data_IF_947949175615
#
_entry.id   IF_947949175615
#
_cell.length_a   1.000
_cell.length_b   1.000
_cell.length_c   1.000
_cell.angle_alpha   90.00
_cell.angle_beta   90.00
_cell.angle_gamma   90.00
#
_symmetry.space_group_name_H-M   'P 1'
#
loop_
_entity.id
_entity.type
_entity.pdbx_description
1 polymer ?
#
# COMPACT_ATOMS: atom_id res chain seq x y z
N UNK A 1 15.92 8.72 2.83
CA UNK A 1 15.32 8.75 1.32
C UNK A 1 14.17 9.31 1.46
N UNK A 2 14.09 10.59 0.20
CA UNK A 2 13.30 11.72 0.31
C UNK A 2 12.05 10.68 -0.21
N UNK A 3 10.75 10.98 0.86
CA UNK A 3 9.65 10.03 0.38
C UNK A 3 8.85 10.27 -1.03
N UNK A 4 8.20 9.91 -1.42
CA UNK A 4 7.26 9.89 -2.85
C UNK A 4 6.70 10.80 -2.70
N UNK A 5 6.20 11.49 -3.51
CA UNK A 5 5.08 12.85 -3.38
C UNK A 5 4.07 11.70 -4.19
N UNK A 6 2.80 11.73 -3.37
CA UNK A 6 1.53 11.38 -3.52
C UNK A 6 0.75 12.32 -4.37
N UNK A 7 0.24 11.95 -5.40
CA UNK A 7 -1.30 12.63 -5.98
C UNK A 7 -1.87 11.86 -7.12
N UNK A 8 -3.53 12.37 -7.01
CA UNK A 8 -4.26 11.72 -8.00
C UNK A 8 -4.85 12.46 -8.92
N UNK A 9 -4.94 11.98 -10.24
CA UNK A 9 -4.68 12.63 -11.40
C UNK A 9 -5.60 11.15 -12.29
N UNK A 10 -7.22 12.28 -12.80
CA UNK A 10 -7.27 10.94 -14.20
C UNK A 10 -7.50 9.51 -13.38
N UNK A 11 -8.51 9.08 -11.94
CA UNK A 11 -8.53 7.91 -11.54
C UNK A 11 -7.18 7.12 -11.24
N UNK A 12 -5.73 7.79 -11.45
CA UNK A 12 -5.10 7.28 -11.33
C UNK A 12 -4.12 7.64 -9.62
N UNK A 13 -4.03 6.61 -8.82
CA UNK A 13 -2.93 7.05 -7.73
C UNK A 13 -1.42 6.83 -8.28
N UNK A 14 -0.33 8.18 -8.21
CA UNK A 14 0.71 8.86 -8.76
C UNK A 14 1.41 8.70 -7.24
N UNK A 15 2.86 7.95 -7.30
CA UNK A 15 3.78 7.89 -6.42
C UNK A 15 4.98 8.53 -7.25
N UNK A 16 5.28 9.93 -6.83
CA UNK A 16 6.39 10.68 -7.54
C UNK A 16 7.56 10.65 -6.51
N UNK A 17 9.19 10.23 -7.67
CA UNK A 17 10.14 9.91 -6.79
C UNK A 17 11.33 11.12 -7.78
N UNK A 18 12.35 10.92 -7.37
CA UNK A 18 13.06 11.94 -8.49
C UNK A 18 13.16 11.99 -9.47
N UNK A 19 13.00 9.89 -9.71
CA UNK A 19 13.76 9.78 -11.42
C UNK A 19 12.40 8.89 -11.75
N UNK A 20 11.25 8.52 -10.82
CA UNK A 20 10.27 7.44 -11.78
C UNK A 20 8.57 7.86 -10.50
N UNK A 21 7.82 7.60 -12.20
CA UNK A 21 6.67 7.74 -11.75
C UNK A 21 5.97 6.73 -11.88
N UNK A 22 4.99 5.91 -10.29
CA UNK A 22 4.84 4.88 -10.42
C UNK A 22 3.14 5.51 -10.26
N UNK A 23 2.25 4.65 -11.18
CA UNK A 23 1.04 5.06 -11.81
C UNK A 23 0.00 3.94 -11.06
N UNK A 24 -0.85 3.83 -10.48
CA UNK A 24 -1.80 2.65 -9.91
C UNK A 24 -3.46 3.12 -9.94
N UNK A 25 -4.31 2.46 -11.10
CA UNK A 25 -5.70 2.67 -11.13
C UNK A 25 -6.34 2.58 -9.62
N UNK A 26 -6.97 3.46 -9.47
CA UNK A 26 -7.50 2.89 -7.86
C UNK A 26 -9.09 1.78 -8.72
N UNK A 27 -8.86 1.41 -9.62
CA UNK A 27 -10.06 0.32 -10.05
C UNK A 27 -9.31 -0.69 -9.85
N UNK A 28 -8.24 -0.95 -9.71
CA UNK A 28 -6.90 -2.00 -10.26
C UNK A 28 -6.44 -2.39 -8.47
N UNK A 29 -6.55 -1.77 -7.55
CA UNK A 29 -6.64 -2.32 -6.51
C UNK A 29 -7.55 -2.89 -5.79
N UNK A 30 -7.40 -4.29 -5.59
CA UNK A 30 -8.12 -5.51 -4.85
C UNK A 30 -7.53 -5.24 -3.51
N UNK A 31 -7.08 -4.91 -2.07
CA UNK A 31 -6.79 -5.01 -1.09
C UNK A 31 -5.70 -4.11 -0.65
N UNK A 32 -5.95 -3.46 0.27
CA UNK A 32 -5.24 -2.86 1.22
C UNK A 32 -4.79 -2.79 2.55
N UNK A 33 -3.76 -3.22 3.34
CA UNK A 33 -3.42 -3.79 4.55
C UNK A 33 -2.57 -2.52 5.29
N UNK A 34 -3.17 -2.49 6.82
CA UNK A 34 -1.84 -1.84 7.18
C UNK A 34 -1.42 -2.20 8.19
N UNK A 35 -0.51 -2.66 8.43
CA UNK A 35 0.42 -2.99 9.42
C UNK A 35 1.48 -2.27 10.27
N UNK A 36 1.49 -2.75 11.33
CA UNK A 36 2.08 -1.80 12.49
C UNK A 36 3.85 -2.60 12.36
N UNK A 37 4.64 -1.51 12.18
CA UNK A 37 6.01 -1.49 12.22
C UNK A 37 6.59 -1.30 13.96
N UNK A 38 7.58 -1.96 14.24
CA UNK A 38 8.28 -2.08 15.34
C UNK A 38 8.67 -0.52 15.66
N UNK A 39 8.86 0.17 14.78
CA UNK A 39 8.91 2.10 15.11
C UNK A 39 7.83 2.38 15.75
N UNK A 40 7.74 2.84 16.84
CA UNK A 40 5.92 3.08 17.08
C UNK A 40 4.97 4.95 16.14
N UNK A 41 6.16 5.13 14.76
CA UNK A 41 5.59 6.07 14.30
C UNK A 41 5.14 5.42 12.73
N UNK A 42 5.70 4.68 12.61
CA UNK A 42 5.97 3.71 11.22
C UNK A 42 4.74 2.60 11.41
N UNK A 43 4.26 2.76 9.69
CA UNK A 43 3.23 1.35 9.22
C UNK A 43 3.49 1.11 8.34
N UNK A 44 3.58 -0.21 8.13
CA UNK A 44 3.74 -0.67 6.79
C UNK A 44 2.42 -0.88 6.28
N UNK A 45 2.07 -0.30 4.92
CA UNK A 45 1.10 -0.89 3.81
C UNK A 45 1.38 -1.67 3.18
N UNK A 46 0.87 -2.20 3.00
CA UNK A 46 0.35 -3.40 1.21
C UNK A 46 -0.48 -2.99 1.18
N UNK A 47 -0.70 -2.67 -0.62
CA UNK A 47 -1.41 -2.24 -1.53
C UNK A 47 -1.41 -3.65 -2.60
N UNK A 48 -2.31 -3.92 -2.82
CA UNK A 48 -2.62 -5.30 -3.64
C UNK A 48 -3.43 -5.13 -4.98
N UNK A 49 -2.77 -5.31 -5.91
CA UNK A 49 -3.66 -5.25 -7.28
C UNK A 49 -3.77 -6.07 -8.34
N UNK A 50 -5.01 -6.01 -9.20
CA UNK A 50 -5.09 -7.32 -10.05
C UNK A 50 -4.68 -7.00 -11.61
N UNK A 51 -3.71 -5.45 -11.74
CA UNK A 51 -3.12 -5.32 -12.99
C UNK A 51 -1.97 -4.81 -12.78
N UNK A 52 -0.86 -4.50 -13.12
CA UNK A 52 0.63 -4.31 -13.51
C UNK A 52 0.64 -2.91 -12.94
N UNK A 53 1.58 -2.29 -12.28
CA UNK A 53 1.98 -1.15 -12.02
C UNK A 53 2.20 -0.53 -13.46
N UNK A 54 2.17 0.99 -13.80
CA UNK A 54 2.37 1.59 -14.91
C UNK A 54 4.02 1.98 -14.06
N UNK A 55 4.93 1.83 -14.51
CA UNK A 55 6.42 2.35 -14.22
C UNK A 55 6.85 3.83 -15.52
N UNK A 56 7.11 4.77 -14.71
CA UNK A 56 7.17 5.67 -15.91
C UNK A 56 9.01 6.52 -15.46
N UNK A 57 9.79 6.61 -16.31
CA UNK A 57 10.77 7.15 -16.36
C UNK A 57 10.36 9.04 -15.94
N UNK A 58 10.47 9.73 -14.73
CA UNK A 58 9.95 10.78 -14.82
C UNK A 58 10.74 11.99 -15.48
N UNK A 59 11.99 11.53 -15.92
CA UNK A 59 12.55 12.47 -16.94
C UNK A 59 13.61 11.29 -18.06
N UNK A 60 14.64 11.51 -19.03
CA UNK A 60 15.25 10.90 -19.63
C UNK A 60 16.81 11.01 -19.64
N UNK A 61 17.08 11.53 -18.30
CA UNK A 61 18.28 12.11 -18.28
C UNK A 61 19.24 10.37 -17.86
N UNK A 62 20.80 10.46 -18.47
CA UNK A 62 21.43 8.62 -18.53
C UNK A 62 21.40 8.60 -17.02
N UNK A 63 21.31 9.59 -15.74
CA UNK A 63 21.12 8.47 -14.41
C UNK A 63 19.86 8.32 -14.26
N UNK A 64 18.68 9.10 -14.60
CA UNK A 64 17.71 8.38 -14.18
C UNK A 64 17.37 7.16 -15.15
N UNK A 65 17.75 7.26 -16.39
CA UNK A 65 17.81 5.70 -17.06
C UNK A 65 18.89 4.66 -16.65
N UNK A 66 19.26 4.70 -15.93
CA UNK A 66 20.44 4.20 -14.63
C UNK A 66 19.51 3.32 -13.63
N UNK A 67 19.02 4.62 -12.73
CA UNK A 67 18.52 4.30 -11.77
C UNK A 67 16.80 3.46 -12.27
N UNK A 68 15.92 3.93 -13.17
CA UNK A 68 15.06 3.23 -13.66
C UNK A 68 15.38 1.40 -13.58
N UNK A 69 16.71 1.25 -14.83
CA UNK A 69 17.42 -0.16 -14.66
C UNK A 69 17.39 -0.76 -13.58
N UNK A 70 17.85 -0.30 -12.58
CA UNK A 70 18.29 -1.01 -11.39
C UNK A 70 16.86 -0.89 -10.45
N UNK A 71 15.74 -0.04 -10.25
CA UNK A 71 14.96 -0.25 -10.04
C UNK A 71 13.99 -1.68 -10.48
N UNK A 72 14.00 -1.88 -11.94
CA UNK A 72 13.26 -2.88 -12.62
C UNK A 72 13.70 -4.31 -11.95
N UNK A 73 15.46 -4.28 -11.97
CA UNK A 73 16.35 -5.24 -11.28
C UNK A 73 15.57 -6.02 -10.32
N UNK A 74 14.69 -4.70 -9.12
CA UNK A 74 14.79 -5.04 -7.96
C UNK A 74 13.13 -5.18 -7.57
N UNK A 75 12.93 -4.99 -8.30
CA UNK A 75 11.33 -4.52 -8.24
C UNK A 75 10.21 -5.76 -9.15
N UNK A 76 10.39 -6.58 -8.78
CA UNK A 76 10.02 -7.80 -9.37
C UNK A 76 8.35 -8.49 -9.21
N UNK A 77 7.51 -7.38 -8.44
CA UNK A 77 6.29 -7.65 -7.84
C UNK A 77 5.66 -6.82 -9.04
N UNK A 78 5.09 -6.73 -9.76
CA UNK A 78 4.57 -5.56 -10.33
C UNK A 78 3.19 -5.34 -9.80
N UNK A 79 2.66 -6.32 -9.12
CA UNK A 79 1.30 -6.44 -8.67
C UNK A 79 1.13 -5.90 -7.14
N UNK A 80 2.06 -5.67 -6.75
CA UNK A 80 2.11 -5.26 -5.18
C UNK A 80 2.78 -3.82 -4.81
N UNK A 81 2.59 -2.96 -4.03
CA UNK A 81 3.27 -1.71 -3.49
C UNK A 81 3.77 -2.23 -2.05
N UNK A 82 4.56 -2.61 -1.53
CA UNK A 82 4.91 -2.54 -0.29
C UNK A 82 6.20 -1.41 0.15
N UNK A 83 5.22 -0.51 1.20
CA UNK A 83 6.42 0.72 1.69
C UNK A 83 5.62 1.16 3.10
N UNK A 84 6.96 1.76 3.76
CA UNK A 84 6.77 2.07 4.83
C UNK A 84 6.48 3.77 4.82
N UNK A 85 5.24 4.42 5.66
CA UNK A 85 5.13 5.51 6.04
C UNK A 85 4.83 6.19 7.71
N UNK A 86 5.27 7.15 7.63
CA UNK A 86 4.67 8.18 9.04
C UNK A 86 2.99 8.50 9.16
N UNK A 87 3.01 8.60 10.38
CA UNK A 87 1.27 9.02 10.67
C UNK A 87 1.09 9.63 9.95
N UNK A 88 1.43 11.09 9.63
CA UNK A 88 1.32 12.25 8.69
C UNK A 88 1.20 11.67 7.39
N UNK A 89 1.84 11.25 6.85
CA UNK A 89 1.86 10.50 4.88
C UNK A 89 0.75 9.56 5.34
N UNK A 90 0.56 8.66 5.99
CA UNK A 90 -0.23 7.71 5.91
C UNK A 90 -1.52 8.07 6.04
N UNK A 91 -2.22 9.45 7.24
CA UNK A 91 -3.17 9.73 7.24
C UNK A 91 -3.49 10.57 5.83
N UNK A 92 -3.14 11.20 5.21
CA UNK A 92 -3.17 11.29 3.75
C UNK A 92 -3.43 10.74 2.77
N UNK A 93 -2.74 9.64 2.42
CA UNK A 93 -2.88 8.09 1.59
C UNK A 93 -4.17 7.94 2.20
N UNK A 94 -4.35 7.42 3.45
CA UNK A 94 -5.72 6.97 3.76
C UNK A 94 -6.71 8.05 3.39
N UNK A 95 -7.09 9.04 3.35
CA UNK A 95 -7.56 10.00 3.21
C UNK A 95 -7.95 9.96 1.36
N UNK A 96 -6.78 9.92 0.80
CA UNK A 96 -7.01 9.79 -1.13
C UNK A 96 -8.07 8.45 -1.17
N UNK A 97 -7.30 7.07 -0.01
CA UNK A 97 -8.24 6.20 -0.22
C UNK A 97 -9.38 6.29 -0.72
N UNK A 98 -9.88 7.07 0.99
CA UNK A 98 -11.70 7.03 1.50
C UNK A 98 -12.36 8.09 0.25
N UNK A 99 -11.62 8.80 -0.39
CA UNK A 99 -12.72 9.66 -1.59
C UNK A 99 -12.23 8.88 -2.80
N UNK A 100 -11.55 8.07 -2.82
CA UNK A 100 -12.02 7.07 -4.45
C UNK A 100 -11.86 6.02 -3.98
N UNK A 101 -12.32 5.25 -2.98
CA UNK A 101 -12.30 3.75 -3.01
C UNK A 101 -13.80 3.06 -1.85
N UNK A 102 -14.51 2.86 -2.44
CA UNK A 102 -15.69 2.57 -1.39
C UNK A 102 -15.59 1.67 -0.48
N UNK A 103 -16.27 2.10 0.16
CA UNK A 103 -15.93 1.09 2.23
C UNK A 103 -14.84 1.25 2.74
N UNK A 104 -13.86 2.08 2.06
CA UNK A 104 -12.68 2.12 3.23
C UNK A 104 -13.04 2.44 4.64
N UNK A 105 -12.27 1.75 5.50
CA UNK A 105 -12.35 1.63 6.61
C UNK A 105 -11.22 2.15 6.97
N UNK A 106 -10.90 3.72 7.65
CA UNK A 106 -9.89 4.35 8.50
C UNK A 106 -9.65 3.86 9.37
N UNK A 107 -8.35 3.69 10.63
CA UNK A 107 -8.44 3.07 12.18
C UNK A 107 -7.98 5.01 12.40
N UNK A 108 -8.72 5.45 13.43
CA UNK A 108 -8.86 6.36 13.95
C UNK A 108 -7.66 6.59 15.23
N UNK A 109 -6.96 5.34 15.34
CA UNK A 109 -6.12 4.63 16.37
C UNK A 109 -4.50 4.39 15.99
N UNK A 110 -3.72 5.46 14.55
CA UNK A 110 -2.58 4.84 14.08
C UNK A 110 -1.71 4.75 15.00
N UNK A 111 -1.90 5.82 15.83
CA UNK A 111 -0.53 6.14 17.07
C UNK A 111 -0.44 4.86 17.97
N UNK A 112 -1.60 4.06 18.19
CA UNK A 112 -1.65 2.89 19.45
C UNK A 112 -1.45 1.73 18.44
N UNK A 113 -1.45 2.22 17.27
CA UNK A 113 -1.33 0.54 15.92
C UNK A 113 -0.26 -0.90 16.64
N UNK A 114 0.59 -0.71 17.80
CA UNK A 114 0.75 -1.45 18.86
C UNK A 114 -0.04 -2.68 19.39
N UNK A 115 -1.37 -1.90 19.58
CA UNK A 115 -2.47 -2.42 20.62
C UNK A 115 -3.22 -3.11 19.89
N UNK A 116 -3.27 -2.90 18.21
CA UNK A 116 -4.23 -2.92 17.60
C UNK A 116 -4.49 -4.60 17.84
N UNK A 117 -5.61 -5.66 17.47
CA UNK A 117 -6.00 -6.74 17.95
C UNK A 117 -7.20 -6.75 16.70
N UNK A 118 -7.08 -7.43 15.82
CA UNK A 118 -8.72 -7.50 14.73
C UNK A 118 -8.85 -8.92 15.37
N UNK A 119 -9.56 -9.57 15.89
CA UNK A 119 -10.70 -10.63 15.38
C UNK A 119 -11.34 -10.87 14.50
N UNK A 120 -10.99 -12.04 13.40
CA UNK A 120 -11.87 -12.40 12.46
C UNK A 120 -11.74 -13.83 12.11
N UNK A 121 -13.01 -14.47 12.06
CA UNK A 121 -13.32 -15.87 11.59
C UNK A 121 -12.58 -16.58 13.17
N UNK A 122 -12.68 -16.29 14.37
CA UNK A 122 -11.61 -16.74 15.16
C UNK A 122 -10.90 -16.82 15.75
N UNK A 123 -9.92 -16.12 14.55
CA UNK A 123 -8.63 -15.83 14.83
C UNK A 123 -8.20 -14.22 15.60
N UNK A 124 -7.41 -13.91 15.67
CA UNK A 124 -7.01 -13.17 16.34
C UNK A 124 -5.83 -12.64 15.97
N UNK A 125 -5.63 -11.47 14.79
CA UNK A 125 -4.76 -10.69 14.34
C UNK A 125 -3.93 -9.82 14.82
N UNK A 126 -3.18 -9.88 15.46
CA UNK A 126 -2.17 -8.23 15.94
C UNK A 126 -1.41 -7.53 15.09
N UNK A 127 -1.60 -6.29 15.36
CA UNK A 127 -0.80 -5.22 14.70
C UNK A 127 -1.33 -5.02 13.33
N UNK A 128 -2.63 -5.47 12.83
CA UNK A 128 -3.13 -5.62 11.14
C UNK A 128 -4.14 -5.23 11.39
N UNK A 129 -4.70 -4.24 10.24
CA UNK A 129 -6.40 -3.89 9.66
C UNK A 129 -5.95 -4.13 8.50
N UNK A 130 -7.44 -4.28 8.11
CA UNK A 130 -7.95 -4.13 6.57
C UNK A 130 -8.21 -2.55 6.58
N UNK A 131 -8.22 -2.46 5.63
CA UNK A 131 -8.55 -1.03 4.99
C UNK A 131 -9.95 -0.91 3.98
N UNK A 132 -8.91 -1.95 2.67
CA UNK A 132 -9.84 -2.09 1.82
C UNK A 132 -9.71 -3.93 1.35
N UNK A 133 -11.16 -3.53 1.10
CA UNK A 133 -11.07 -4.86 0.08
C UNK A 133 -12.43 -5.27 -1.14
N UNK A 134 -11.65 -5.17 -2.25
CA UNK A 134 -12.83 -5.19 -3.33
C UNK A 134 -14.11 -6.02 -3.75
N UNK A 135 -13.38 -7.13 -3.06
CA UNK A 135 -14.43 -8.40 -3.53
C UNK A 135 -15.02 -8.69 -1.49
N UNK A 136 -15.31 -7.42 -0.75
CA UNK A 136 -16.03 -7.18 0.86
C UNK A 136 -15.25 -8.50 1.70
N UNK A 137 -13.39 -9.17 1.06
CA UNK A 137 -13.28 -10.16 2.13
C UNK A 137 -13.03 -9.92 3.72
N UNK A 138 -12.74 -10.85 4.32
CA UNK A 138 -12.61 -10.56 5.92
C UNK A 138 -10.90 -10.34 5.95
N UNK A 139 -10.38 -9.59 6.85
CA UNK A 139 -8.76 -10.04 6.72
C UNK A 139 -7.97 -11.19 6.61
N UNK A 140 -8.56 -12.31 7.94
CA UNK A 140 -8.71 -13.52 7.54
C UNK A 140 -8.06 -13.96 6.03
N UNK A 141 -9.47 -13.75 5.39
CA UNK A 141 -9.29 -14.25 3.99
C UNK A 141 -8.24 -13.46 3.24
N UNK A 142 -7.96 -12.17 3.22
CA UNK A 142 -6.66 -11.53 2.41
C UNK A 142 -5.61 -11.54 2.74
N UNK A 143 -5.36 -12.11 3.90
CA UNK A 143 -4.04 -12.95 4.20
C UNK A 143 -4.08 -14.50 4.07
N UNK A 144 -4.86 -15.09 3.73
CA UNK A 144 -4.05 -16.14 3.35
C UNK A 144 -4.62 -16.02 1.59
N UNK A 145 -5.50 -15.15 1.40
CA UNK A 145 -5.05 -14.77 -0.41
C UNK A 145 -3.51 -14.48 -0.81
N UNK A 146 -2.97 -13.87 -0.22
CA UNK A 146 -1.90 -13.03 -0.14
C UNK A 146 -0.73 -13.72 0.18
N UNK A 147 -0.88 -15.18 0.23
CA UNK A 147 0.10 -16.12 1.56
C UNK A 147 1.08 -15.27 3.02
N UNK A 148 0.54 -14.38 3.45
CA UNK A 148 0.77 -13.93 4.73
C UNK A 148 0.35 -14.66 6.16
N UNK A 149 -0.40 -15.32 5.72
CA UNK A 149 -1.24 -16.77 6.90
C UNK A 149 -0.96 -18.12 6.09
N UNK A 150 -0.80 -19.07 6.50
CA UNK A 150 -0.59 -20.45 5.95
C UNK A 150 -2.11 -20.86 6.37
N UNK A 151 -2.37 -21.42 5.34
CA UNK A 151 -3.46 -22.44 5.17
C UNK A 151 -3.50 -24.00 6.35
N UNK A 152 -3.93 -23.69 7.05
CA UNK A 152 -4.42 -24.83 8.00
C UNK A 152 -5.56 -25.93 7.85
#
# INVERSE_FOLDING_TARGET
>A
MAFPTISVKNNFLIFETFFLLQKVSFDSIEDILISHVQVQTKHKISIYLNQPLINELKSETFVNKLLFFVFRAFNKNPYEIIAQYENTELAALLRIFKENLDHTTIPDDLDKSILWRTVDQGLRIPGTKLIYSKNKLGLAEVLKKHHLLAER
#
